data_IF_458114550266
#
_entry.id   IF_458114550266
#
_cell.length_a   1.000
_cell.length_b   1.000
_cell.length_c   1.000
_cell.angle_alpha   90.00
_cell.angle_beta   90.00
_cell.angle_gamma   90.00
#
_symmetry.space_group_name_H-M   'P 1'
#
loop_
_entity.id
_entity.type
_entity.pdbx_description
1 polymer ?
#
# COMPACT_ATOMS: atom_id res chain seq x y z
N UNK A 1 -34.78 -33.69 -47.02
CA UNK A 1 -33.71 -33.57 -46.76
C UNK A 1 -33.72 -32.50 -45.86
N UNK A 2 -33.42 -33.00 -44.42
CA UNK A 2 -33.73 -32.03 -43.21
C UNK A 2 -32.41 -31.62 -43.78
N UNK A 3 -32.44 -29.97 -43.68
CA UNK A 3 -31.04 -29.18 -43.50
C UNK A 3 -30.46 -29.55 -41.77
N UNK A 4 -29.39 -29.42 -41.84
CA UNK A 4 -28.91 -29.80 -39.80
C UNK A 4 -28.97 -28.37 -39.58
N UNK A 5 -29.35 -28.76 -38.14
CA UNK A 5 -29.07 -27.30 -37.43
C UNK A 5 -27.62 -27.43 -37.41
N UNK A 6 -26.97 -26.36 -37.73
CA UNK A 6 -25.62 -26.27 -37.03
C UNK A 6 -25.27 -26.44 -36.07
N UNK A 7 -24.45 -27.14 -35.58
CA UNK A 7 -23.97 -27.69 -33.62
C UNK A 7 -23.84 -26.11 -32.58
N UNK A 8 -24.87 -26.19 -32.34
CA UNK A 8 -24.19 -24.64 -31.47
C UNK A 8 -23.80 -24.85 -30.26
N UNK A 9 -22.64 -24.44 -30.56
CA UNK A 9 -21.35 -24.53 -29.65
C UNK A 9 -22.08 -23.85 -28.66
N UNK A 10 -22.25 -24.26 -27.18
CA UNK A 10 -22.61 -23.48 -26.06
C UNK A 10 -20.99 -23.03 -25.07
N UNK A 11 -20.98 -21.54 -25.07
CA UNK A 11 -19.83 -22.06 -24.18
C UNK A 11 -19.45 -22.61 -22.74
N UNK A 12 -18.47 -23.55 -22.80
CA UNK A 12 -18.43 -24.13 -21.96
C UNK A 12 -17.42 -23.76 -20.87
N UNK A 13 -17.00 -23.03 -21.31
CA UNK A 13 -15.10 -22.42 -20.47
C UNK A 13 -15.64 -21.06 -20.61
N UNK A 14 -15.15 -19.99 -19.74
CA UNK A 14 -15.35 -18.76 -19.05
C UNK A 14 -14.09 -18.37 -19.47
N UNK A 15 -13.60 -16.98 -20.66
CA UNK A 15 -12.37 -16.53 -20.78
C UNK A 15 -12.59 -16.15 -22.21
N UNK A 16 -11.60 -14.98 -22.32
CA UNK A 16 -11.21 -14.16 -23.47
C UNK A 16 -11.50 -14.90 -25.30
N UNK A 17 -12.07 -15.18 -26.15
CA UNK A 17 -12.37 -15.65 -27.07
C UNK A 17 -11.29 -15.47 -28.02
N UNK A 18 -11.05 -15.82 -29.05
CA UNK A 18 -9.95 -15.38 -30.04
C UNK A 18 -10.48 -16.18 -31.22
N UNK A 19 -10.26 -15.90 -32.63
CA UNK A 19 -10.22 -15.89 -33.74
C UNK A 19 -8.91 -16.85 -34.29
N UNK A 20 -7.75 -17.81 -34.58
CA UNK A 20 -6.64 -17.66 -35.37
C UNK A 20 -7.00 -19.11 -36.06
N UNK A 21 -6.69 -18.31 -37.39
CA UNK A 21 -6.76 -19.38 -38.66
C UNK A 21 -7.89 -20.05 -38.81
N UNK A 22 -9.09 -19.38 -38.40
CA UNK A 22 -9.99 -19.79 -38.58
C UNK A 22 -11.05 -21.13 -37.41
N UNK A 23 -10.15 -20.92 -36.22
CA UNK A 23 -10.54 -21.94 -35.09
C UNK A 23 -10.77 -20.85 -33.89
N UNK A 24 -12.06 -21.20 -33.36
CA UNK A 24 -12.21 -20.37 -32.02
C UNK A 24 -11.30 -20.93 -30.75
N UNK A 25 -10.79 -19.61 -29.94
CA UNK A 25 -10.25 -20.30 -29.15
C UNK A 25 -10.62 -19.66 -27.47
N UNK A 26 -10.77 -19.64 -26.50
CA UNK A 26 -11.03 -19.74 -25.44
C UNK A 26 -10.20 -19.43 -24.35
N UNK A 27 -9.55 -18.39 -23.91
CA UNK A 27 -8.26 -18.48 -22.66
C UNK A 27 -8.70 -17.78 -21.96
N UNK A 28 -8.01 -18.17 -20.48
CA UNK A 28 -8.11 -17.74 -19.26
C UNK A 28 -7.30 -16.05 -19.43
N UNK A 29 -6.36 -16.28 -20.23
CA UNK A 29 -5.16 -14.69 -20.29
C UNK A 29 -5.82 -13.92 -21.38
N UNK A 30 -6.33 -13.04 -21.23
CA UNK A 30 -6.40 -11.67 -22.07
C UNK A 30 -4.94 -11.07 -22.27
N UNK A 31 -4.49 -11.15 -23.67
CA UNK A 31 -3.34 -10.64 -24.06
C UNK A 31 -3.50 -9.13 -24.88
N UNK A 32 -2.57 -8.43 -24.68
CA UNK A 32 -2.51 -7.55 -25.36
C UNK A 32 -1.27 -6.64 -25.91
N UNK A 33 -1.10 -5.69 -27.07
CA UNK A 33 0.18 -5.37 -27.06
C UNK A 33 0.77 -4.57 -26.00
N UNK A 34 0.12 -3.24 -26.49
CA UNK A 34 0.29 -2.01 -25.35
C UNK A 34 -0.95 -1.05 -24.82
N UNK A 35 -0.81 -1.40 -23.66
CA UNK A 35 -1.86 -0.62 -22.88
C UNK A 35 -1.90 0.89 -23.08
N UNK A 36 -2.29 1.44 -24.10
CA UNK A 36 -2.10 2.66 -24.26
C UNK A 36 -3.45 3.26 -24.88
N UNK A 37 -3.45 4.70 -25.35
CA UNK A 37 -5.08 5.31 -26.14
C UNK A 37 -5.65 4.05 -27.13
N UNK A 38 -4.82 3.31 -27.68
CA UNK A 38 -5.14 2.15 -28.29
C UNK A 38 -6.34 1.03 -27.79
N UNK A 39 -5.75 1.10 -26.14
CA UNK A 39 -6.33 -0.21 -25.84
C UNK A 39 -7.43 0.26 -24.89
N UNK A 40 -6.71 1.53 -24.27
CA UNK A 40 -7.39 2.24 -23.27
C UNK A 40 -7.09 1.32 -21.59
N UNK A 41 -8.28 1.68 -20.77
CA UNK A 41 -8.35 0.89 -19.65
C UNK A 41 -8.52 -0.46 -19.63
N UNK A 42 -7.85 -1.15 -19.20
CA UNK A 42 -8.03 -3.05 -18.96
C UNK A 42 -9.09 -3.21 -17.97
N UNK A 43 -10.39 -4.25 -18.02
CA UNK A 43 -10.31 -4.39 -17.11
C UNK A 43 -11.05 -5.98 -16.95
N UNK A 44 -10.87 -7.04 -16.35
CA UNK A 44 -10.62 -8.26 -17.17
C UNK A 44 -10.63 -9.23 -15.65
N UNK A 45 -11.76 -10.24 -15.58
CA UNK A 45 -11.72 -11.55 -14.65
C UNK A 45 -10.84 -12.45 -14.41
N UNK A 46 -9.83 -12.53 -15.36
CA UNK A 46 -9.27 -13.72 -15.97
C UNK A 46 -7.71 -13.00 -15.67
N UNK A 47 -6.24 -13.97 -16.13
CA UNK A 47 -5.04 -13.29 -16.27
C UNK A 47 -5.05 -12.05 -17.55
N UNK A 48 -3.78 -11.10 -17.37
CA UNK A 48 -3.71 -10.51 -18.45
C UNK A 48 -2.16 -10.47 -18.48
N UNK A 49 -2.27 -10.16 -19.74
CA UNK A 49 -0.75 -10.34 -20.68
C UNK A 49 -0.31 -9.11 -21.26
N UNK A 50 0.34 -8.30 -21.00
CA UNK A 50 1.21 -7.07 -21.73
C UNK A 50 2.10 -7.65 -22.74
N UNK A 51 2.50 -7.54 -23.68
CA UNK A 51 3.63 -8.06 -24.28
C UNK A 51 4.47 -6.80 -24.41
N UNK A 52 3.89 -5.09 -24.37
CA UNK A 52 4.56 -4.28 -24.42
C UNK A 52 4.37 -3.33 -23.21
N UNK A 53 4.12 -2.38 -23.17
CA UNK A 53 4.04 -1.23 -21.97
C UNK A 53 2.72 -0.62 -21.65
N UNK A 54 2.74 -0.15 -20.27
CA UNK A 54 1.40 0.39 -20.22
C UNK A 54 1.82 1.72 -19.46
N UNK A 55 1.42 2.46 -20.45
CA UNK A 55 1.62 4.29 -20.65
C UNK A 55 0.87 4.86 -19.58
N UNK A 56 1.39 5.62 -19.16
CA UNK A 56 1.20 6.26 -18.30
C UNK A 56 -0.98 6.96 -18.26
N UNK A 57 -1.22 7.03 -17.00
CA UNK A 57 -2.72 7.76 -17.54
C UNK A 57 -3.70 6.46 -17.15
N UNK A 58 -3.05 5.28 -17.66
CA UNK A 58 -4.09 3.85 -18.31
C UNK A 58 -3.97 3.20 -16.84
N UNK A 59 -5.31 2.43 -16.80
CA UNK A 59 -5.17 1.37 -15.44
C UNK A 59 -5.44 -0.48 -15.88
N UNK A 60 -4.93 -1.05 -15.51
CA UNK A 60 -5.21 -2.44 -15.99
C UNK A 60 -5.34 -2.99 -14.23
N UNK A 61 -7.27 -3.96 -14.79
CA UNK A 61 -7.41 -4.00 -13.46
C UNK A 61 -8.00 -5.67 -13.49
N UNK A 62 -7.47 -6.77 -13.05
CA UNK A 62 -8.17 -8.03 -12.82
C UNK A 62 -8.02 -8.73 -10.92
N UNK A 63 -8.57 -9.77 -11.64
CA UNK A 63 -8.80 -10.92 -10.05
C UNK A 63 -7.97 -11.39 -10.43
N UNK A 64 -7.60 -12.05 -11.43
CA UNK A 64 -6.13 -13.20 -11.61
C UNK A 64 -4.67 -12.14 -11.32
N UNK A 65 -3.89 -12.86 -12.62
CA UNK A 65 -2.62 -11.94 -12.72
C UNK A 65 -2.21 -11.40 -13.60
N UNK A 66 -1.46 -10.27 -13.58
CA UNK A 66 -0.89 -9.07 -14.42
C UNK A 66 0.73 -10.06 -15.01
N UNK A 67 0.96 -10.06 -16.09
CA UNK A 67 2.01 -9.89 -16.85
C UNK A 67 2.42 -8.97 -17.74
N UNK A 68 3.84 -7.65 -17.23
CA UNK A 68 4.00 -6.90 -18.47
C UNK A 68 5.63 -7.37 -18.61
N UNK A 69 5.86 -7.54 -20.14
CA UNK A 69 7.04 -7.34 -20.45
C UNK A 69 7.80 -6.54 -20.99
N UNK A 70 6.89 -5.31 -20.75
CA UNK A 70 7.83 -4.47 -21.09
C UNK A 70 7.62 -3.20 -19.61
N UNK A 71 7.42 -1.78 -19.59
CA UNK A 71 7.65 -1.10 -18.69
C UNK A 71 6.07 -0.56 -18.24
N UNK A 72 6.10 -0.24 -16.89
CA UNK A 72 4.71 0.89 -16.63
C UNK A 72 5.01 1.93 -16.77
N UNK A 73 4.75 2.63 -17.25
CA UNK A 73 4.97 4.37 -16.73
C UNK A 73 3.16 5.00 -16.07
N UNK A 74 3.93 5.62 -15.19
CA UNK A 74 2.02 6.44 -14.26
C UNK A 74 1.42 5.92 -14.55
N UNK A 75 0.69 4.77 -14.62
CA UNK A 75 -0.09 3.78 -14.28
C UNK A 75 -0.66 3.35 -13.48
N UNK A 76 -1.77 2.51 -13.10
CA UNK A 76 -2.02 2.50 -12.10
C UNK A 76 -2.73 0.83 -12.51
N UNK A 77 -2.19 -0.36 -11.74
CA UNK A 77 -2.01 -1.70 -11.79
C UNK A 77 -2.85 -2.14 -10.74
N UNK A 78 -3.87 -3.16 -10.92
CA UNK A 78 -4.60 -3.88 -9.99
C UNK A 78 -4.89 -5.32 -10.00
N UNK A 79 -4.43 -5.91 -9.10
CA UNK A 79 -4.38 -7.74 -9.65
C UNK A 79 -4.82 -8.43 -8.14
N UNK A 80 -5.65 -9.12 -8.38
CA UNK A 80 -6.28 -10.05 -7.52
C UNK A 80 -5.51 -11.37 -6.83
N UNK A 81 -4.50 -11.59 -7.78
CA UNK A 81 -3.29 -12.64 -7.96
C UNK A 81 -1.74 -11.88 -7.67
N UNK A 82 -0.54 -12.25 -8.64
CA UNK A 82 0.32 -11.43 -8.95
C UNK A 82 0.43 -10.17 -9.77
N UNK A 83 1.72 -9.43 -9.86
CA UNK A 83 1.91 -8.69 -10.59
C UNK A 83 3.59 -9.19 -10.83
N UNK A 84 3.62 -9.27 -12.46
CA UNK A 84 5.14 -9.46 -13.10
C UNK A 84 5.41 -8.63 -13.77
N UNK A 85 6.57 -7.48 -13.50
CA UNK A 85 6.82 -6.56 -14.21
C UNK A 85 8.51 -7.31 -15.39
N UNK A 86 8.31 -8.06 -16.43
CA UNK A 86 9.75 -7.93 -16.93
C UNK A 86 10.83 -7.26 -16.70
N UNK A 87 10.50 -5.54 -17.01
CA UNK A 87 11.46 -4.29 -16.75
C UNK A 87 11.26 -3.72 -15.57
N UNK A 88 10.30 -3.31 -15.37
CA UNK A 88 10.05 -2.59 -14.23
C UNK A 88 9.08 -1.38 -14.47
N UNK A 89 9.15 -0.15 -13.13
CA UNK A 89 8.30 0.75 -13.09
C UNK A 89 8.63 1.96 -12.99
N UNK A 90 8.72 3.07 -13.71
CA UNK A 90 8.79 4.65 -13.52
C UNK A 90 7.32 5.19 -13.19
N UNK A 91 7.22 5.08 -11.67
CA UNK A 91 5.58 5.28 -10.64
C UNK A 91 5.42 6.91 -11.32
N UNK A 92 6.58 8.03 -11.36
CA UNK A 92 6.32 9.58 -12.02
C UNK A 92 5.28 10.17 -10.71
N UNK A 93 5.44 9.27 -9.37
CA UNK A 93 4.61 10.01 -8.15
C UNK A 93 3.39 9.76 -8.60
N UNK A 94 2.61 9.35 -9.32
CA UNK A 94 1.22 8.59 -9.78
C UNK A 94 0.93 7.37 -9.84
N UNK A 95 2.01 6.98 -10.60
CA UNK A 95 1.98 5.05 -10.68
C UNK A 95 1.70 4.92 -9.50
N UNK A 96 0.87 2.88 -9.07
CA UNK A 96 0.56 2.23 -8.19
C UNK A 96 0.67 1.42 -8.57
N UNK A 97 0.91 0.27 -8.01
CA UNK A 97 0.64 -0.71 -7.82
C UNK A 97 0.24 -1.78 -6.89
N UNK A 98 -1.03 -2.73 -6.97
CA UNK A 98 -1.75 -3.25 -5.89
C UNK A 98 -1.55 -4.94 -6.35
N UNK A 99 -1.44 -5.78 -5.78
CA UNK A 99 -1.57 -7.61 -5.77
C UNK A 99 -2.11 -7.65 -4.52
N UNK A 100 -2.85 -8.69 -4.42
CA UNK A 100 -3.43 -9.62 -3.56
C UNK A 100 -2.34 -10.94 -3.47
N UNK A 101 -1.70 -10.81 -4.33
CA UNK A 101 -0.16 -11.74 -4.31
C UNK A 101 1.11 -11.14 -4.30
N UNK A 102 2.19 -11.61 -5.07
CA UNK A 102 3.70 -10.74 -4.96
C UNK A 102 3.70 -9.62 -5.97
N UNK A 103 4.60 -9.27 -5.61
CA UNK A 103 5.19 -8.42 -6.89
C UNK A 103 6.53 -8.88 -7.21
N UNK A 104 7.04 -8.94 -8.37
CA UNK A 104 8.08 -8.35 -9.04
C UNK A 104 8.58 -8.29 -10.47
N UNK A 105 9.51 -6.98 -10.32
CA UNK A 105 9.70 -6.13 -11.15
C UNK A 105 11.68 -6.14 -11.22
N UNK A 106 11.97 -5.66 -12.25
CA UNK A 106 13.41 -5.22 -12.16
C UNK A 106 13.81 -4.09 -11.54
N UNK A 107 13.27 -2.91 -11.56
CA UNK A 107 13.25 -1.86 -11.02
C UNK A 107 11.67 -0.98 -10.78
N UNK A 108 11.40 -0.26 -9.46
CA UNK A 108 10.50 0.36 -9.14
C UNK A 108 10.91 1.76 -8.80
N UNK A 109 10.71 2.78 -9.43
CA UNK A 109 11.14 4.27 -9.27
C UNK A 109 9.76 5.40 -8.87
N UNK A 110 9.80 6.19 -8.00
CA UNK A 110 8.95 6.75 -8.17
C UNK A 110 7.65 6.41 -7.96
N UNK A 111 7.40 5.43 -7.24
CA UNK A 111 5.94 4.62 -7.36
C UNK A 111 5.09 4.19 -5.78
N UNK A 112 4.13 3.94 -5.94
CA UNK A 112 3.67 3.97 -4.51
C UNK A 112 3.16 1.83 -4.81
N UNK A 113 3.62 1.10 -4.03
CA UNK A 113 3.19 -0.09 -4.50
C UNK A 113 3.16 -1.35 -3.11
N UNK A 114 2.00 -1.87 -3.28
CA UNK A 114 1.40 -2.65 -2.13
C UNK A 114 1.35 -4.22 -2.93
N UNK A 115 1.77 -5.42 -1.88
CA UNK A 115 1.09 -6.98 -2.19
C UNK A 115 1.27 -7.07 -0.71
N UNK A 116 0.42 -8.41 -1.33
CA UNK A 116 -0.20 -9.22 0.38
C UNK A 116 0.78 -10.39 0.45
N UNK A 117 1.68 -10.39 -0.72
CA UNK A 117 2.71 -11.27 -0.38
C UNK A 117 3.83 -10.54 0.02
N UNK A 118 5.27 -10.83 -0.76
CA UNK A 118 6.50 -10.31 -1.39
C UNK A 118 6.65 -9.45 -2.52
N UNK A 119 7.82 -8.98 -2.65
CA UNK A 119 8.06 -7.53 -3.34
C UNK A 119 9.38 -7.80 -3.61
N UNK A 120 9.52 -8.15 -4.88
CA UNK A 120 11.01 -8.32 -4.97
C UNK A 120 11.49 -7.46 -6.42
N UNK A 121 12.82 -6.55 -5.92
CA UNK A 121 13.24 -5.28 -7.00
C UNK A 121 14.59 -5.53 -7.10
N UNK A 122 15.38 -5.35 -8.14
CA UNK A 122 16.76 -5.13 -8.27
C UNK A 122 17.02 -3.67 -7.63
N UNK A 123 16.26 -2.71 -8.15
CA UNK A 123 16.11 -1.50 -7.54
C UNK A 123 14.92 -0.74 -7.14
N UNK A 124 14.47 -0.31 -5.58
CA UNK A 124 13.96 0.74 -5.05
C UNK A 124 13.95 1.89 -5.06
N UNK A 125 13.68 2.79 -5.97
CA UNK A 125 14.00 4.50 -5.90
C UNK A 125 13.27 4.98 -5.93
N UNK A 126 13.13 6.16 -4.19
CA UNK A 126 11.91 7.16 -4.15
C UNK A 126 10.66 6.74 -4.06
N UNK A 127 10.78 5.23 -3.71
CA UNK A 127 9.27 4.97 -3.88
C UNK A 127 8.82 4.37 -2.17
N UNK A 128 7.35 3.74 -2.17
CA UNK A 128 6.69 4.10 -1.26
C UNK A 128 6.32 2.49 -1.52
N UNK A 129 6.97 1.51 -0.44
CA UNK A 129 6.45 -0.04 -0.74
C UNK A 129 6.39 -0.90 0.31
N UNK A 130 5.29 -1.54 0.29
CA UNK A 130 4.41 -2.36 1.41
C UNK A 130 4.59 -3.26 0.84
N UNK A 131 4.98 -4.50 1.61
CA UNK A 131 5.03 -6.09 1.46
C UNK A 131 4.35 -7.09 2.72
N UNK A 132 2.94 -7.60 2.45
CA UNK A 132 2.91 -8.13 3.66
C UNK A 132 3.80 -9.45 4.19
N UNK A 133 4.60 -9.55 3.73
CA UNK A 133 5.63 -10.50 3.76
C UNK A 133 7.05 -9.97 3.87
N UNK A 134 7.95 -10.16 3.30
CA UNK A 134 9.32 -9.82 2.83
C UNK A 134 9.48 -8.88 1.86
N UNK A 135 10.63 -8.26 1.35
CA UNK A 135 11.10 -7.28 0.37
C UNK A 135 12.30 -7.71 0.22
N UNK A 136 12.60 -8.08 -0.93
CA UNK A 136 14.16 -8.34 -1.61
C UNK A 136 14.49 -8.00 -2.15
N UNK A 137 15.45 -7.32 -2.31
CA UNK A 137 16.25 -6.00 -3.16
C UNK A 137 17.91 -6.85 -2.97
N UNK A 138 18.22 -8.01 -3.66
CA UNK A 138 19.55 -8.64 -3.38
C UNK A 138 19.91 -8.48 -4.82
N UNK A 139 19.09 -8.85 -5.93
CA UNK A 139 19.80 -8.93 -7.53
C UNK A 139 20.29 -7.76 -8.26
N UNK A 140 20.96 -7.77 -9.28
CA UNK A 140 21.36 -7.21 -9.66
C UNK A 140 22.14 -5.63 -8.67
N UNK A 141 22.07 -4.62 -8.63
CA UNK A 141 22.75 -3.29 -7.46
C UNK A 141 21.57 -3.93 -6.23
N UNK A 142 21.01 -4.29 -6.23
CA UNK A 142 20.10 -4.60 -5.21
C UNK A 142 20.18 -3.29 -4.04
N UNK A 143 19.33 -2.20 -4.42
CA UNK A 143 19.71 -1.39 -4.11
C UNK A 143 18.10 -0.60 -3.42
N UNK A 144 18.18 -0.06 -2.18
CA UNK A 144 16.96 0.44 -1.52
C UNK A 144 17.47 2.07 -1.02
N UNK A 145 17.03 3.04 -1.98
CA UNK A 145 17.41 4.45 -1.99
C UNK A 145 16.15 5.43 -2.04
N UNK A 146 15.52 6.35 -0.79
CA UNK A 146 15.04 6.92 -0.87
C UNK A 146 13.50 6.08 -0.91
N UNK A 147 12.42 7.32 -0.13
CA UNK A 147 11.09 6.59 0.35
C UNK A 147 10.98 5.48 1.65
N UNK A 148 10.22 5.18 1.56
CA UNK A 148 9.35 3.77 2.36
C UNK A 148 9.34 2.26 2.09
N UNK A 149 10.07 1.54 2.74
CA UNK A 149 9.92 -0.09 2.33
C UNK A 149 9.48 -0.64 3.93
N UNK A 150 8.37 -1.48 3.87
CA UNK A 150 7.46 -2.09 4.62
C UNK A 150 7.80 -3.71 4.78
N UNK A 151 7.92 -4.04 5.44
CA UNK A 151 7.53 -5.25 5.62
C UNK A 151 7.18 -6.17 7.00
N UNK A 152 6.30 -7.24 6.96
CA UNK A 152 6.35 -7.98 7.99
C UNK A 152 7.13 -8.35 8.32
N UNK A 153 8.02 -9.10 7.93
CA UNK A 153 9.02 -9.81 8.55
C UNK A 153 10.51 -9.75 8.29
N UNK A 154 10.83 -9.25 6.92
CA UNK A 154 12.28 -9.24 6.54
C UNK A 154 12.29 -8.13 4.97
N UNK A 155 13.84 -7.75 5.45
CA UNK A 155 14.10 -6.52 4.05
C UNK A 155 15.04 -7.71 4.05
N UNK A 156 15.56 -7.94 2.62
CA UNK A 156 16.76 -8.30 2.48
C UNK A 156 17.42 -7.55 1.40
N UNK A 157 18.60 -7.13 1.24
CA UNK A 157 19.11 -5.60 0.74
C UNK A 157 20.39 -5.86 0.87
N UNK A 158 20.81 -5.60 -0.71
CA UNK A 158 22.42 -5.68 -1.05
C UNK A 158 23.08 -4.01 -0.05
N UNK A 159 22.55 -3.02 -0.92
CA UNK A 159 22.25 -1.56 -0.64
C UNK A 159 21.08 -1.01 -0.40
N UNK A 160 21.33 -0.45 1.30
CA UNK A 160 20.29 0.45 1.96
C UNK A 160 20.78 2.03 1.76
N UNK A 161 20.24 3.49 1.17
CA UNK A 161 20.60 4.65 1.36
C UNK A 161 21.07 4.89 0.30
N UNK A 162 22.39 6.22 0.22
CA UNK A 162 23.08 6.72 -0.59
C UNK A 162 24.24 7.09 -0.01
N UNK A 163 25.19 7.42 -0.22
CA UNK A 163 26.77 8.37 0.13
C UNK A 163 25.86 9.94 0.25
N UNK A 164 24.67 10.46 -0.55
CA UNK A 164 24.30 11.65 -0.54
C UNK A 164 23.60 11.93 0.41
N UNK A 165 23.40 10.51 1.47
CA UNK A 165 22.28 10.72 2.56
C UNK A 165 20.72 11.02 2.07
N UNK A 166 20.27 10.49 1.13
CA UNK A 166 18.73 9.99 0.59
C UNK A 166 18.21 9.67 1.94
N UNK A 167 17.06 10.16 2.16
CA UNK A 167 16.38 9.92 2.94
C UNK A 167 15.55 8.69 3.08
N UNK A 168 15.50 7.56 3.71
CA UNK A 168 15.49 6.02 3.02
C UNK A 168 15.07 5.69 4.49
N UNK A 169 13.98 5.47 4.45
CA UNK A 169 12.96 3.87 5.36
C UNK A 169 13.11 3.07 5.31
N UNK A 170 13.03 1.96 6.27
CA UNK A 170 12.79 0.13 6.05
C UNK A 170 12.31 0.19 7.57
N UNK A 171 11.49 -0.36 7.18
CA UNK A 171 10.87 -1.10 8.75
C UNK A 171 10.16 -2.60 8.55
N UNK A 172 10.40 -3.36 9.51
CA UNK A 172 9.99 -4.39 9.68
C UNK A 172 9.60 -5.11 10.99
N UNK A 173 8.42 -6.26 10.71
CA UNK A 173 8.10 -6.82 12.18
C UNK A 173 6.98 -6.34 12.47
N UNK A 174 6.34 -5.73 11.82
CA UNK A 174 4.76 -5.54 12.01
C UNK A 174 3.74 -5.47 11.12
N UNK A 175 2.58 -5.98 11.00
CA UNK A 175 1.71 -6.03 9.99
C UNK A 175 1.24 -4.67 9.24
N UNK A 176 1.43 -4.80 8.25
CA UNK A 176 1.45 -3.31 7.37
C UNK A 176 -0.02 -2.81 7.47
N UNK A 177 -1.20 -3.94 7.32
CA UNK A 177 -2.65 -3.48 7.17
C UNK A 177 -3.33 -2.98 8.63
N UNK A 178 -2.49 -3.40 9.49
CA UNK A 178 -2.68 -3.11 10.97
C UNK A 178 -2.28 -1.91 11.32
N UNK A 179 -1.21 -2.10 10.71
CA UNK A 179 -0.58 -0.06 11.02
C UNK A 179 -1.20 0.98 10.29
N UNK A 180 -1.38 0.50 8.93
CA UNK A 180 -2.83 1.60 7.95
C UNK A 180 -3.89 1.82 8.30
N UNK A 181 -4.20 1.00 9.43
CA UNK A 181 -5.78 0.73 9.87
C UNK A 181 -5.52 1.99 11.08
N UNK A 182 -4.59 1.57 12.25
CA UNK A 182 -3.83 2.30 13.20
C UNK A 182 -3.56 3.94 12.75
N UNK A 183 -3.22 3.88 11.98
CA UNK A 183 -2.84 5.72 11.69
C UNK A 183 -3.72 6.28 11.01
N UNK A 184 -5.02 5.49 10.27
CA UNK A 184 -6.01 6.36 9.57
C UNK A 184 -7.08 6.56 11.08
N UNK A 185 -7.02 5.65 12.06
CA UNK A 185 -8.09 5.98 12.89
C UNK A 185 -7.21 6.65 13.99
N UNK A 186 -5.94 6.95 13.96
CA UNK A 186 -5.18 7.84 14.66
C UNK A 186 -5.43 9.39 14.77
N UNK A 187 -5.37 9.32 12.70
CA UNK A 187 -5.91 10.58 12.62
C UNK A 187 -7.62 11.00 12.66
N UNK A 188 -8.25 10.26 12.17
CA UNK A 188 -9.74 10.48 12.97
C UNK A 188 -10.09 10.81 14.17
N UNK A 189 -9.54 10.21 15.32
CA UNK A 189 -9.49 10.79 16.64
C UNK A 189 -9.01 12.04 16.49
N UNK A 190 -7.35 12.41 16.10
CA UNK A 190 -7.19 13.67 16.46
C UNK A 190 -8.09 14.60 15.43
N UNK A 191 -8.88 14.80 14.53
CA UNK A 191 -10.17 15.57 14.02
C UNK A 191 -11.36 15.61 15.04
N UNK A 192 -11.52 14.66 14.98
CA UNK A 192 -12.10 14.70 15.78
C UNK A 192 -12.45 15.00 17.33
N UNK A 193 -11.22 15.13 17.90
CA UNK A 193 -10.98 15.74 19.38
C UNK A 193 -11.27 17.27 19.22
N UNK A 194 -10.41 17.65 17.97
CA UNK A 194 -10.56 19.00 18.10
C UNK A 194 -11.72 19.50 17.49
N UNK A 195 -12.92 18.97 16.40
CA UNK A 195 -13.73 19.62 16.31
C UNK A 195 -14.82 19.58 17.71
N UNK A 196 -15.09 18.20 18.53
CA UNK A 196 -15.34 18.37 20.03
C UNK A 196 -15.01 19.38 21.00
N UNK A 197 -13.69 19.36 21.07
CA UNK A 197 -13.41 20.52 21.31
C UNK A 197 -14.02 22.02 21.61
N UNK A 198 -14.03 22.08 20.08
CA UNK A 198 -14.83 23.60 19.64
C UNK A 198 -16.10 23.51 19.85
N UNK A 199 -16.76 22.54 19.88
CA UNK A 199 -18.24 22.16 20.33
C UNK A 199 -18.72 22.51 21.05
N UNK A 200 -17.61 22.35 22.54
CA UNK A 200 -17.89 22.29 23.80
C UNK A 200 -17.51 24.07 24.18
N UNK A 201 -17.10 24.15 23.63
CA UNK A 201 -16.18 25.50 23.54
C UNK A 201 -17.61 26.64 23.46
N UNK A 202 -18.21 26.49 22.04
CA UNK A 202 -19.25 27.37 21.56
C UNK A 202 -20.82 27.16 22.96
N UNK A 203 -21.04 25.57 23.54
CA UNK A 203 -21.51 25.57 24.15
C UNK A 203 -21.30 26.28 25.94
N UNK A 204 -20.53 25.69 26.21
CA UNK A 204 -20.18 26.75 27.54
C UNK A 204 -20.36 28.30 27.43
N UNK A 205 -19.95 28.91 26.41
CA UNK A 205 -20.12 30.37 26.01
C UNK A 205 -21.37 30.68 25.99
N UNK A 206 -22.14 29.97 25.27
CA UNK A 206 -23.65 30.13 25.25
C UNK A 206 -24.34 29.58 26.66
N UNK A 207 -23.80 28.87 27.33
CA UNK A 207 -24.39 28.40 28.69
C UNK A 207 -23.96 29.63 29.65
N UNK A 208 -22.90 30.49 29.09
CA UNK A 208 -22.59 31.76 30.29
C UNK A 208 -23.06 32.95 29.81
N UNK A 209 -23.84 33.02 28.86
CA UNK A 209 -24.49 34.47 28.12
C UNK A 209 -25.99 33.87 28.48
N UNK A 210 -26.72 32.42 28.81
CA UNK A 210 -27.73 32.19 29.53
C UNK A 210 -28.03 32.75 31.26
N UNK A 211 -26.58 31.92 31.93
CA UNK A 211 -26.71 32.91 33.21
C UNK A 211 -25.97 34.06 33.38
N UNK A 212 -25.86 34.60 32.64
CA UNK A 212 -26.01 36.35 32.33
C UNK A 212 -27.04 36.74 32.39
N UNK A 213 -28.19 36.27 31.99
CA UNK A 213 -29.55 36.80 31.85
C UNK A 213 -29.75 37.26 30.47
N UNK A 214 -29.16 36.67 29.60
CA UNK A 214 -29.27 37.17 27.80
C UNK A 214 -30.32 36.09 27.23
N UNK A 215 -31.54 36.60 26.83
CA UNK A 215 -32.74 35.62 26.41
C UNK A 215 -32.11 35.24 25.18
N UNK A 216 -32.26 34.28 24.92
CA UNK A 216 -32.31 33.40 23.31
C UNK A 216 -33.56 33.58 22.47
N UNK A 217 -33.43 33.61 21.24
CA UNK A 217 -34.01 33.58 20.59
C UNK A 217 -34.47 32.06 19.77
N UNK A 218 -36.30 31.45 19.56
CA UNK A 218 -36.41 30.34 19.24
C UNK A 218 -35.31 29.56 18.20
N UNK A 219 -34.80 30.11 17.03
CA UNK A 219 -33.64 29.70 16.36
C UNK A 219 -32.43 29.23 17.29
N UNK A 220 -31.94 30.26 17.85
CA UNK A 220 -30.68 29.53 18.53
C UNK A 220 -31.47 28.81 19.70
N UNK A 221 -32.20 28.67 20.41
CA UNK A 221 -32.82 27.55 21.64
C UNK A 221 -32.53 26.13 20.02
N UNK A 222 -33.10 25.93 19.04
CA UNK A 222 -33.43 25.04 18.28
C UNK A 222 -31.60 24.52 17.77
N UNK A 223 -30.79 25.92 17.38
CA UNK A 223 -29.46 25.77 17.01
C UNK A 223 -28.38 24.71 18.11
N UNK A 224 -28.59 25.45 19.31
CA UNK A 224 -27.89 24.88 20.32
C UNK A 224 -28.38 23.66 20.76
N UNK A 225 -30.09 23.26 20.93
CA UNK A 225 -30.33 21.45 21.33
C UNK A 225 -29.73 20.39 20.06
N UNK A 226 -29.48 20.91 18.49
CA UNK A 226 -28.95 20.38 17.38
C UNK A 226 -27.13 19.87 17.62
N UNK A 227 -26.36 21.75 18.12
CA UNK A 227 -25.00 21.22 18.82
C UNK A 227 -25.01 20.27 19.41
N UNK A 228 -25.82 20.32 20.97
CA UNK A 228 -25.84 18.94 21.84
C UNK A 228 -26.06 17.85 21.12
N UNK A 229 -26.83 17.68 20.50
CA UNK A 229 -26.75 16.13 19.35
C UNK A 229 -25.58 16.08 19.27
N UNK A 230 -25.12 16.62 18.10
CA UNK A 230 -23.71 16.64 16.94
C UNK A 230 -22.68 16.29 18.47
N UNK A 231 -22.84 17.04 19.12
CA UNK A 231 -21.58 17.15 20.07
C UNK A 231 -22.20 15.55 20.74
N UNK A 232 -23.14 15.13 21.46
CA UNK A 232 -23.13 13.59 21.91
C UNK A 232 -23.10 12.51 21.05
N UNK A 233 -22.99 12.51 19.88
CA UNK A 233 -23.21 11.60 19.00
C UNK A 233 -21.42 11.71 18.52
N UNK A 234 -21.05 13.02 18.41
CA UNK A 234 -19.26 12.68 18.19
C UNK A 234 -18.37 12.35 19.26
N UNK A 235 -18.68 12.30 20.35
CA UNK A 235 -18.08 11.91 22.08
C UNK A 235 -18.54 10.71 22.01
N UNK A 236 -19.92 9.90 21.35
CA UNK A 236 -20.18 8.46 21.38
C UNK A 236 -18.99 7.83 19.90
N UNK A 237 -19.01 8.25 18.65
CA UNK A 237 -17.98 7.68 17.95
C UNK A 237 -16.56 7.94 18.49
N UNK A 238 -15.93 9.07 18.89
CA UNK A 238 -14.69 8.96 19.70
C UNK A 238 -14.52 7.83 20.80
N UNK A 239 -15.41 7.50 21.60
CA UNK A 239 -14.98 6.43 22.11
C UNK A 239 -15.11 5.32 21.61
N UNK A 240 -16.16 5.06 20.63
CA UNK A 240 -15.77 3.64 19.99
C UNK A 240 -14.35 3.84 18.89
N UNK A 241 -14.19 4.39 18.36
CA UNK A 241 -12.63 4.76 17.63
C UNK A 241 -11.21 4.60 18.64
N UNK A 242 -11.68 5.51 19.61
CA UNK A 242 -10.44 4.93 21.13
C UNK A 242 -10.54 3.47 21.50
N UNK A 243 -11.25 3.04 21.30
CA UNK A 243 -11.73 1.57 21.84
C UNK A 243 -11.29 0.75 21.33
N UNK A 244 -11.77 0.41 19.64
CA UNK A 244 -10.98 0.40 18.65
C UNK A 244 -9.39 0.01 18.40
N UNK A 245 -9.15 1.13 18.98
CA UNK A 245 -7.24 1.84 18.69
C UNK A 245 -6.79 0.91 19.68
N UNK A 246 -7.52 0.90 20.77
CA UNK A 246 -6.65 -0.09 21.78
C UNK A 246 -6.52 -1.76 21.95
N UNK A 247 -7.91 -1.94 21.03
CA UNK A 247 -7.72 -3.25 20.36
C UNK A 247 -6.80 -3.41 19.33
N UNK A 248 -6.59 -2.50 18.45
CA UNK A 248 -5.29 -2.64 18.16
C UNK A 248 -4.00 -2.69 18.28
N UNK A 249 -4.22 -1.89 19.27
CA UNK A 249 -2.81 -1.93 19.63
C UNK A 249 -2.14 -2.72 20.70
N UNK A 250 -3.30 -3.80 21.21
CA UNK A 250 -3.02 -5.03 21.66
C UNK A 250 -2.83 -6.39 20.42
N UNK A 251 -3.95 -6.15 19.43
CA UNK A 251 -3.30 -7.43 18.58
C UNK A 251 -2.15 -6.96 17.80
N UNK A 252 -1.61 -5.86 17.98
CA UNK A 252 -0.46 -5.54 17.36
C UNK A 252 0.84 -6.26 17.56
N UNK A 253 0.90 -7.54 17.04
CA UNK A 253 2.08 -8.47 17.28
C UNK A 253 3.46 -8.68 16.41
N UNK A 254 4.40 -7.92 17.58
CA UNK A 254 5.51 -7.76 16.95
C UNK A 254 5.81 -8.85 16.63
N UNK A 255 6.27 -9.25 14.92
CA UNK A 255 7.50 -10.75 14.80
C UNK A 255 8.66 -10.25 15.84
N UNK A 256 9.33 -11.05 16.25
CA UNK A 256 10.46 -10.93 17.56
C UNK A 256 11.77 -11.29 16.45
N UNK A 257 11.39 -12.19 15.33
CA UNK A 257 12.35 -12.94 14.17
C UNK A 257 12.51 -11.80 13.02
N UNK A 258 11.82 -10.81 13.43
CA UNK A 258 11.78 -9.63 12.42
C UNK A 258 12.93 -9.11 12.28
N UNK A 259 13.97 -9.14 10.93
CA UNK A 259 15.22 -8.64 10.49
C UNK A 259 15.34 -8.11 9.48
N UNK A 260 16.71 -7.46 8.97
CA UNK A 260 17.19 -6.33 7.88
C UNK A 260 18.07 -7.22 7.66
N UNK A 261 18.60 -7.98 6.74
CA UNK A 261 19.73 -8.48 5.60
C UNK A 261 20.35 -7.46 5.10
N UNK A 262 21.89 -7.30 5.30
CA UNK A 262 22.59 -6.23 3.90
C UNK A 262 23.55 -6.74 3.76
N UNK A 263 23.37 -7.37 2.54
CA UNK A 263 24.68 -7.80 1.91
C UNK A 263 25.43 -7.38 0.93
N UNK A 264 25.54 -5.62 1.81
CA UNK A 264 26.68 -5.39 0.66
C UNK A 264 26.81 -3.80 2.23
N UNK A 265 26.14 -2.50 1.53
CA UNK A 265 26.33 -1.64 2.77
C UNK A 265 25.34 -0.56 2.46
N UNK A 266 24.85 -0.82 4.28
CA UNK A 266 24.20 0.74 4.43
C UNK A 266 24.37 1.85 4.87
N UNK A 267 24.07 2.71 4.20
CA UNK A 267 24.54 3.96 4.58
C UNK A 267 23.61 5.23 5.75
N UNK A 268 24.74 6.20 6.23
CA UNK A 268 24.21 6.91 7.21
C UNK A 268 22.71 7.80 6.10
N UNK A 269 22.31 7.84 7.25
CA UNK A 269 21.07 8.59 7.28
C UNK A 269 19.75 7.85 7.16
N UNK A 270 19.98 6.44 6.79
CA UNK A 270 18.83 5.20 6.57
C UNK A 270 18.57 5.66 8.08
N UNK A 271 16.69 5.38 8.22
CA UNK A 271 16.15 5.25 9.62
C UNK A 271 15.78 3.83 9.51
N UNK A 272 15.74 2.82 10.49
CA UNK A 272 15.33 1.65 10.56
C UNK A 272 14.58 1.55 11.80
N UNK A 273 13.19 0.69 11.62
CA UNK A 273 12.65 0.26 12.54
C UNK A 273 12.36 -1.52 12.61
N UNK A 274 12.74 -2.00 13.67
CA UNK A 274 12.38 -3.37 13.93
C UNK A 274 11.55 -3.41 15.07
N UNK A 275 10.30 -4.16 14.59
CA UNK A 275 9.20 -4.30 15.76
C UNK A 275 8.99 -3.55 16.98
N UNK A 276 8.73 -1.96 16.27
CA UNK A 276 8.44 -1.06 17.38
C UNK A 276 10.20 -0.26 17.94
N UNK A 277 11.19 -0.71 17.87
CA UNK A 277 12.27 -0.15 18.03
C UNK A 277 13.13 0.63 17.12
N UNK A 278 13.43 1.49 17.08
CA UNK A 278 14.09 2.30 16.18
C UNK A 278 15.33 2.49 16.09
N UNK A 279 16.15 2.79 14.70
CA UNK A 279 17.61 3.57 14.91
C UNK A 279 18.14 4.01 13.69
N UNK A 280 18.35 5.47 13.86
CA UNK A 280 19.16 5.78 12.80
C UNK A 280 20.71 5.79 12.55
N UNK A 281 20.35 5.30 11.00
CA UNK A 281 22.23 4.71 10.88
C UNK A 281 23.39 5.92 11.45
N UNK A 282 24.43 5.95 12.16
CA UNK A 282 25.39 7.21 12.28
C UNK A 282 26.54 6.67 11.21
N UNK A 283 26.60 6.06 11.76
CA UNK A 283 27.85 5.10 10.84
C UNK A 283 27.49 3.83 10.15
N UNK A 284 28.26 3.38 8.66
CA UNK A 284 27.88 2.33 7.97
C UNK A 284 28.00 1.16 8.32
N UNK A 285 26.71 0.39 7.82
CA UNK A 285 26.96 -0.78 8.46
C UNK A 285 26.70 -1.96 6.88
N UNK A 286 27.72 -2.74 7.02
CA UNK A 286 27.86 -3.46 5.68
C UNK A 286 28.34 -5.23 6.52
N UNK A 287 27.54 -6.26 5.38
CA UNK A 287 27.43 -7.60 5.80
C UNK A 287 27.08 -7.89 7.00
N UNK A 288 25.96 -7.17 7.44
CA UNK A 288 25.23 -7.91 9.20
C UNK A 288 23.43 -8.05 8.71
N UNK A 289 23.37 -8.73 9.77
CA UNK A 289 21.46 -8.44 9.93
C UNK A 289 21.51 -7.49 10.78
N UNK A 290 20.34 -7.25 10.86
CA UNK A 290 19.85 -6.16 11.84
C UNK A 290 18.98 -7.01 12.57
N UNK A 291 18.00 -6.75 13.97
CA UNK A 291 17.65 -7.66 14.55
C UNK A 291 17.47 -6.96 15.98
N UNK A 292 16.00 -6.72 16.44
CA UNK A 292 15.56 -6.01 17.81
C UNK A 292 16.13 -6.97 18.86
N UNK A 293 16.96 -6.26 19.42
CA UNK A 293 17.42 -7.51 21.01
C UNK A 293 16.99 -6.13 22.52
N UNK A 294 16.04 -6.69 23.32
CA UNK A 294 14.77 -5.49 23.67
C UNK A 294 14.61 -4.65 23.52
N UNK A 295 14.75 -3.05 24.04
CA UNK A 295 14.55 -1.81 23.12
C UNK A 295 15.14 -1.44 22.76
N UNK A 296 16.35 -2.21 21.94
CA UNK A 296 17.11 -2.14 20.58
C UNK A 296 17.52 -2.44 19.39
N UNK A 297 18.09 -1.85 18.46
CA UNK A 297 18.60 -2.40 17.57
C UNK A 297 20.09 -2.87 17.45
N UNK A 298 20.48 -4.27 17.44
CA UNK A 298 21.61 -4.86 17.07
C UNK A 298 22.18 -5.37 16.00
N UNK A 299 23.30 -5.08 15.75
CA UNK A 299 24.17 -5.84 14.14
C UNK A 299 24.28 -6.81 14.25
N UNK A 300 24.54 -8.11 13.71
CA UNK A 300 24.77 -9.16 14.02
C UNK A 300 25.69 -9.71 12.67
N UNK A 301 26.69 -10.72 12.64
CA UNK A 301 26.99 -11.42 11.24
C UNK A 301 25.83 -11.73 10.71
N UNK A 302 26.01 -12.25 9.44
CA UNK A 302 25.04 -12.16 7.64
C UNK A 302 24.64 -13.87 8.60
#
# INVERSE_FOLDING_TARGET
>A
PSRGLGDVYKRQVDGHVSMVEGAVFVSDVYSVDDVSTSAGNIEYHGNIEVKGNVCENFSVKTEGNVFVNGVVEGAVIEAGGDIVIARGMHGQNKGKLVAGGNIIAKFLSAAEVTAHGFVEAEQILNSKVVAGTEVHAEAGKGLISGGRVIASKAVNVKNAGSPMGTATIIEVGSDPETKKRQAILNKSVGERSKSISQMRQVLENTAMKIKSGAKMTPDQIKNMKLLQQQYAESQEKLQKELAELAQLDESLKYDDNAHIDIGGTMYQGVAVAISGATLTVKNEYTYCRLVKKGADITSTNL
#
